data_IF_940155285080
#
_entry.id   IF_940155285080
#
_cell.length_a   1.000
_cell.length_b   1.000
_cell.length_c   1.000
_cell.angle_alpha   90.00
_cell.angle_beta   90.00
_cell.angle_gamma   90.00
#
_symmetry.space_group_name_H-M   'P 1'
#
loop_
_entity.id
_entity.type
_entity.pdbx_description
1 polymer ?
#
# COMPACT_ATOMS: atom_id res chain seq x y z
N UNK A 1 11.59 12.58 19.17
CA UNK A 1 10.52 11.51 19.03
C UNK A 1 10.23 10.61 20.64
N UNK A 2 11.14 10.72 21.28
CA UNK A 2 11.51 9.55 23.28
C UNK A 2 10.38 10.60 23.94
N UNK A 3 9.64 12.04 24.03
CA UNK A 3 9.09 12.33 24.74
C UNK A 3 7.87 11.57 24.78
N UNK A 4 7.11 11.25 23.48
CA UNK A 4 5.74 10.45 23.49
C UNK A 4 5.41 9.29 23.21
N UNK A 5 6.49 8.45 23.08
CA UNK A 5 6.68 6.69 23.81
C UNK A 5 6.51 6.30 24.73
N UNK A 6 7.25 7.49 25.69
CA UNK A 6 7.51 6.84 27.22
C UNK A 6 5.77 7.65 27.90
N UNK A 7 5.04 8.47 27.17
CA UNK A 7 3.52 8.89 27.75
C UNK A 7 2.81 7.94 27.58
N UNK A 8 2.97 6.95 26.68
CA UNK A 8 1.75 6.05 26.03
C UNK A 8 2.04 4.77 27.61
N UNK A 9 3.21 4.45 27.78
CA UNK A 9 3.85 3.92 28.77
C UNK A 9 3.15 4.16 30.16
N UNK A 10 3.34 5.11 30.33
CA UNK A 10 2.99 5.80 31.61
C UNK A 10 1.16 5.31 32.51
N UNK A 11 0.94 5.01 32.14
CA UNK A 11 -0.66 4.56 32.27
C UNK A 11 -1.64 3.64 31.91
N UNK A 12 -1.75 2.73 32.78
CA UNK A 12 -2.30 1.21 32.28
C UNK A 12 -3.27 1.32 31.36
N UNK A 13 -3.95 2.27 31.77
CA UNK A 13 -5.41 2.59 30.84
C UNK A 13 -5.19 2.86 29.18
N UNK A 14 -3.43 3.74 28.80
CA UNK A 14 -3.61 3.99 27.64
C UNK A 14 -3.08 2.31 27.10
N UNK A 15 -2.07 1.41 27.80
CA UNK A 15 -1.32 0.33 27.05
C UNK A 15 -2.68 -0.58 27.00
N UNK A 16 -3.58 -0.47 28.02
CA UNK A 16 -4.74 -1.36 27.73
C UNK A 16 -5.65 -0.91 26.08
N UNK A 17 -6.42 0.64 26.42
CA UNK A 17 -6.52 1.15 24.71
C UNK A 17 -5.67 0.66 23.28
N UNK A 18 -4.43 0.73 23.70
CA UNK A 18 -3.02 0.52 22.06
C UNK A 18 -3.21 -0.68 22.25
N UNK A 19 -3.29 -1.79 23.09
CA UNK A 19 -3.44 -2.82 23.02
C UNK A 19 -4.77 -3.60 22.24
N UNK A 20 -6.16 -3.04 22.63
CA UNK A 20 -7.60 -3.13 21.79
C UNK A 20 -7.10 -2.66 20.43
N UNK A 21 -6.60 -1.79 20.57
CA UNK A 21 -6.82 -0.74 18.55
C UNK A 21 -5.69 -1.69 18.08
N UNK A 22 -4.36 -2.13 18.53
CA UNK A 22 -3.24 -3.45 18.31
C UNK A 22 -4.06 -4.61 17.56
N UNK A 23 -4.77 -5.02 18.44
CA UNK A 23 -5.74 -6.23 18.39
C UNK A 23 -6.49 -6.41 17.01
N UNK A 24 -7.29 -5.41 17.34
CA UNK A 24 -8.75 -5.02 16.40
C UNK A 24 -7.68 -4.77 14.51
N UNK A 25 -6.79 -3.68 14.78
CA UNK A 25 -5.99 -3.74 13.22
C UNK A 25 -5.36 -4.79 12.96
N UNK A 26 -4.49 -5.71 13.95
CA UNK A 26 -4.34 -7.11 13.20
C UNK A 26 -5.32 -7.66 12.77
N UNK A 27 -6.73 -7.93 13.53
CA UNK A 27 -7.69 -8.79 12.81
C UNK A 27 -8.23 -8.71 11.78
N UNK A 28 -8.33 -7.20 11.44
CA UNK A 28 -8.25 -6.74 9.87
C UNK A 28 -7.59 -6.73 8.89
N UNK A 29 -6.05 -6.98 9.04
CA UNK A 29 -5.25 -7.44 8.95
C UNK A 29 -5.23 -8.68 8.12
N UNK A 30 -5.97 -9.94 9.15
CA UNK A 30 -6.22 -11.12 9.05
C UNK A 30 -7.42 -11.66 8.20
N UNK A 31 -8.47 -10.60 8.44
CA UNK A 31 -9.33 -10.13 7.28
C UNK A 31 -9.48 -10.10 5.93
N UNK A 32 -8.59 -8.95 5.81
CA UNK A 32 -8.01 -8.67 4.23
C UNK A 32 -7.20 -9.46 3.90
N UNK A 33 -6.54 -10.20 4.29
CA UNK A 33 -5.69 -11.91 3.41
C UNK A 33 -6.35 -12.67 3.16
N UNK A 34 -7.37 -13.15 4.35
CA UNK A 34 -8.17 -14.48 4.07
C UNK A 34 -8.84 -14.31 2.74
N UNK A 35 -9.63 -12.90 2.58
CA UNK A 35 -10.72 -12.73 1.60
C UNK A 35 -10.01 -12.38 0.22
N UNK A 36 -8.64 -11.82 0.02
CA UNK A 36 -7.54 -11.88 -1.17
C UNK A 36 -7.59 -13.48 -1.33
N UNK A 37 -7.44 -14.43 -0.18
CA UNK A 37 -7.03 -15.42 -1.07
C UNK A 37 -8.39 -16.57 -1.54
N UNK A 38 -9.30 -16.06 -1.13
CA UNK A 38 -10.29 -16.85 -1.08
C UNK A 38 -11.33 -16.55 -2.19
N UNK A 39 -11.32 -15.34 -2.65
CA UNK A 39 -12.08 -14.63 -4.17
C UNK A 39 -11.46 -13.53 -4.72
N UNK A 40 -9.79 -13.43 -4.09
CA UNK A 40 -9.15 -11.85 -4.32
C UNK A 40 -9.00 -11.79 -6.66
N UNK A 41 -8.18 -13.06 -6.63
CA UNK A 41 -7.61 -12.99 -7.74
C UNK A 41 -8.57 -14.05 -8.83
N UNK A 42 -9.80 -14.09 -8.36
CA UNK A 42 -10.23 -14.97 -9.76
C UNK A 42 -11.29 -14.28 -10.98
N UNK A 43 -11.00 -12.74 -10.64
CA UNK A 43 -11.49 -11.79 -11.73
C UNK A 43 -10.30 -11.39 -12.74
N UNK A 44 -9.40 -11.25 -12.28
CA UNK A 44 -8.38 -11.09 -13.01
C UNK A 44 -7.76 -12.11 -13.72
N UNK A 45 -7.49 -13.50 -13.16
CA UNK A 45 -7.44 -14.82 -13.53
C UNK A 45 -8.08 -14.64 -14.95
N UNK A 46 -9.38 -14.53 -15.14
CA UNK A 46 -10.50 -14.65 -15.95
C UNK A 46 -10.02 -13.98 -16.99
N UNK A 47 -9.51 -12.33 -16.67
CA UNK A 47 -9.51 -11.67 -17.64
C UNK A 47 -8.14 -11.91 -18.72
N UNK A 48 -7.02 -12.84 -17.73
CA UNK A 48 -5.99 -12.96 -18.23
C UNK A 48 -5.94 -14.13 -19.23
N UNK A 49 -6.99 -15.32 -18.40
CA UNK A 49 -7.05 -16.08 -19.59
C UNK A 49 -7.91 -15.93 -20.90
N UNK A 50 -8.38 -14.89 -20.71
CA UNK A 50 -9.55 -14.30 -21.83
C UNK A 50 -9.16 -14.35 -23.55
N UNK A 51 -9.71 -15.17 -23.95
CA UNK A 51 -9.09 -15.05 -25.38
C UNK A 51 -9.64 -13.93 -26.58
N UNK A 52 -8.67 -13.65 -27.34
CA UNK A 52 -9.44 -12.23 -28.44
C UNK A 52 -11.08 -12.90 -28.70
N UNK A 53 -11.77 -11.63 -29.17
CA UNK A 53 -12.92 -11.85 -29.78
C UNK A 53 -12.90 -12.20 -31.21
N UNK A 54 -13.51 -13.30 -31.84
CA UNK A 54 -13.67 -13.17 -33.00
C UNK A 54 -14.02 -12.43 -34.08
N UNK A 55 -15.46 -12.14 -33.13
CA UNK A 55 -16.32 -10.82 -33.82
C UNK A 55 -16.58 -9.63 -32.97
N UNK A 56 -16.98 -8.81 -33.31
CA UNK A 56 -17.40 -7.26 -32.48
C UNK A 56 -18.67 -8.56 -31.27
N UNK A 57 -18.37 -8.44 -30.02
CA UNK A 57 -19.31 -8.80 -28.94
C UNK A 57 -20.71 -7.76 -29.23
N UNK A 58 -21.67 -7.85 -29.56
CA UNK A 58 -23.05 -7.14 -29.05
C UNK A 58 -23.50 -6.98 -27.87
N UNK A 59 -22.84 -8.04 -26.93
CA UNK A 59 -23.29 -7.76 -25.69
C UNK A 59 -21.88 -8.66 -24.95
N UNK A 60 -22.06 -8.01 -23.24
CA UNK A 60 -20.74 -8.57 -22.40
C UNK A 60 -20.23 -9.70 -23.01
N UNK A 61 -19.42 -9.92 -22.90
CA UNK A 61 -18.17 -11.35 -23.16
C UNK A 61 -16.93 -11.49 -22.55
N UNK A 62 -17.00 -12.67 -22.29
CA UNK A 62 -15.81 -13.20 -21.45
C UNK A 62 -14.85 -13.66 -22.98
N UNK A 63 -14.57 -12.70 -23.57
CA UNK A 63 -13.45 -12.55 -24.61
C UNK A 63 -12.78 -10.92 -24.80
N UNK A 64 -11.45 -10.68 -25.54
CA UNK A 64 -11.05 -9.19 -24.96
C UNK A 64 -11.36 -9.08 -26.51
N UNK A 65 -11.74 -7.74 -26.73
CA UNK A 65 -12.38 -7.31 -27.80
C UNK A 65 -11.65 -6.00 -28.06
N UNK A 66 -10.94 -5.58 -29.33
CA UNK A 66 -10.27 -4.22 -29.27
C UNK A 66 -10.61 -3.33 -30.12
N UNK A 67 -11.19 -2.00 -29.64
CA UNK A 67 -11.73 -1.39 -31.08
C UNK A 67 -11.41 0.38 -30.83
N UNK A 68 -11.13 0.80 -31.76
CA UNK A 68 -11.30 2.36 -31.39
C UNK A 68 -12.30 3.58 -30.83
N UNK A 69 -11.78 4.40 -30.80
CA UNK A 69 -12.73 5.39 -29.99
C UNK A 69 -12.49 6.49 -29.95
N UNK A 70 -13.05 7.36 -30.42
CA UNK A 70 -13.02 9.00 -30.25
C UNK A 70 -12.90 9.61 -28.71
N UNK A 71 -11.82 10.49 -28.34
CA UNK A 71 -11.91 11.55 -27.10
C UNK A 71 -12.74 12.42 -27.23
N UNK A 72 -13.50 13.02 -27.05
CA UNK A 72 -14.54 14.13 -26.81
C UNK A 72 -14.17 14.87 -25.48
N UNK A 73 -14.04 14.23 -24.65
CA UNK A 73 -13.89 14.88 -23.00
C UNK A 73 -12.70 14.67 -22.19
N UNK A 74 -11.80 15.22 -21.46
CA UNK A 74 -10.95 14.83 -20.87
C UNK A 74 -11.20 15.73 -19.71
N UNK A 75 -11.19 15.17 -18.36
CA UNK A 75 -11.27 15.51 -16.85
C UNK A 75 -10.17 15.48 -16.17
N UNK A 76 -9.23 15.82 -16.20
CA UNK A 76 -7.86 15.19 -15.19
C UNK A 76 -7.61 16.88 -13.81
N UNK A 77 -7.97 15.81 -12.99
CA UNK A 77 -7.81 16.43 -11.20
C UNK A 77 -6.95 16.22 -10.85
N UNK A 78 -6.60 17.46 -9.85
CA UNK A 78 -5.16 17.32 -8.79
C UNK A 78 -5.82 16.43 -7.54
N UNK A 79 -7.21 16.88 -6.78
CA UNK A 79 -7.93 16.48 -5.84
C UNK A 79 -7.67 15.02 -5.71
N UNK A 80 -7.19 14.89 -4.47
CA UNK A 80 -6.98 13.27 -3.90
C UNK A 80 -8.26 12.12 -3.94
N UNK A 81 -9.47 12.63 -3.35
CA UNK A 81 -10.64 12.34 -3.63
C UNK A 81 -11.42 12.14 -5.28
N UNK A 82 -10.95 12.78 -6.06
CA UNK A 82 -12.10 12.91 -7.90
C UNK A 82 -10.85 12.01 -8.67
N UNK A 83 -11.59 10.94 -9.01
CA UNK A 83 -11.18 10.41 -10.53
C UNK A 83 -10.58 11.07 -11.51
N UNK A 84 -9.93 10.72 -12.60
CA UNK A 84 -9.88 11.26 -13.65
C UNK A 84 -10.54 10.80 -14.15
N UNK A 85 -11.48 11.37 -15.44
CA UNK A 85 -12.15 10.61 -16.53
C UNK A 85 -11.87 11.42 -18.12
N UNK A 86 -12.45 10.11 -18.81
CA UNK A 86 -12.92 10.55 -20.24
C UNK A 86 -13.83 10.30 -20.69
N UNK A 87 -14.85 10.84 -21.81
CA UNK A 87 -15.55 10.54 -22.53
C UNK A 87 -15.23 10.04 -23.76
N UNK A 88 -15.35 8.64 -24.18
CA UNK A 88 -14.91 8.30 -25.41
C UNK A 88 -16.56 7.27 -26.32
N UNK A 89 -15.92 8.26 -27.68
CA UNK A 89 -17.31 8.16 -28.34
C UNK A 89 -16.68 6.65 -29.33
N UNK A 90 -17.54 5.44 -29.82
CA UNK A 90 -17.18 4.54 -30.50
C UNK A 90 -17.73 5.02 -31.87
N UNK A 91 -17.29 4.37 -33.13
CA UNK A 91 -17.73 4.65 -34.53
C UNK A 91 -19.73 3.85 -34.48
N UNK A 92 -20.06 3.41 -33.76
CA UNK A 92 -21.21 3.76 -34.14
C UNK A 92 -22.05 4.76 -33.13
N UNK A 93 -21.61 5.57 -32.63
CA UNK A 93 -21.83 6.52 -31.88
C UNK A 93 -21.78 6.54 -30.20
N UNK A 94 -21.56 5.39 -29.76
CA UNK A 94 -22.21 4.98 -28.25
C UNK A 94 -20.90 5.56 -27.45
N UNK A 95 -21.55 6.40 -26.73
CA UNK A 95 -20.64 7.38 -25.77
C UNK A 95 -20.20 6.56 -24.51
N UNK A 96 -19.40 6.67 -23.62
CA UNK A 96 -19.08 5.60 -22.82
C UNK A 96 -17.78 6.71 -21.73
N UNK A 97 -18.59 7.34 -20.75
CA UNK A 97 -17.51 7.44 -19.60
C UNK A 97 -16.51 6.41 -18.96
N UNK A 98 -15.34 6.72 -18.44
CA UNK A 98 -14.14 5.95 -18.44
C UNK A 98 -13.32 6.77 -17.28
N UNK A 99 -13.33 5.89 -15.90
CA UNK A 99 -12.20 6.64 -15.25
C UNK A 99 -10.95 5.86 -15.20
N UNK A 100 -9.76 6.54 -14.59
CA UNK A 100 -8.97 5.99 -14.33
C UNK A 100 -8.25 7.09 -13.05
N UNK A 101 -7.20 5.88 -12.37
CA UNK A 101 -6.67 6.14 -11.34
C UNK A 101 -5.13 7.01 -11.43
N UNK A 102 -5.11 6.92 -12.29
CA UNK A 102 -3.52 8.11 -12.68
C UNK A 102 -3.79 9.25 -14.33
N UNK A 103 -2.89 10.01 -14.20
CA UNK A 103 -3.59 11.26 -15.03
C UNK A 103 -2.83 10.82 -16.61
N UNK A 104 -1.88 9.27 -16.68
CA UNK A 104 -1.50 8.78 -17.69
C UNK A 104 -1.01 7.62 -17.22
N UNK A 105 0.03 7.35 -18.87
CA UNK A 105 0.55 8.12 -19.48
C UNK A 105 -0.38 8.40 -20.68
N UNK A 106 -1.44 7.94 -21.25
CA UNK A 106 -2.21 8.03 -22.46
C UNK A 106 -3.04 9.55 -22.11
N UNK A 107 -4.02 9.63 -21.20
CA UNK A 107 -4.58 11.08 -20.99
C UNK A 107 -3.67 12.14 -20.89
N UNK A 108 -2.34 12.03 -20.71
CA UNK A 108 -1.16 13.42 -21.23
C UNK A 108 -0.79 13.48 -22.13
N UNK A 109 -1.13 12.93 -23.21
CA UNK A 109 -0.66 12.91 -24.91
C UNK A 109 -1.34 12.90 -25.85
N UNK A 110 -3.00 12.59 -25.37
CA UNK A 110 -4.26 12.57 -25.95
C UNK A 110 -5.16 13.77 -25.95
N UNK A 111 -5.12 14.29 -27.50
CA UNK A 111 -6.24 15.78 -27.18
C UNK A 111 -8.07 15.40 -27.41
N UNK A 112 -8.98 16.39 -26.75
CA UNK A 112 -10.01 15.79 -27.60
C UNK A 112 -10.08 15.87 -29.20
N UNK A 113 -10.89 14.96 -29.63
CA UNK A 113 -10.99 14.80 -30.90
C UNK A 113 -9.90 13.60 -30.87
N UNK A 114 -9.10 12.99 -30.74
CA UNK A 114 -7.96 12.13 -30.80
C UNK A 114 -8.80 10.67 -30.32
N UNK A 115 -8.03 9.50 -31.30
CA UNK A 115 -8.02 8.43 -31.66
C UNK A 115 -7.33 7.75 -30.22
N UNK A 116 -7.95 6.73 -29.62
CA UNK A 116 -7.53 5.80 -28.78
C UNK A 116 -8.20 4.55 -29.08
N UNK A 117 -7.38 3.43 -28.95
CA UNK A 117 -7.78 1.80 -28.84
C UNK A 117 -8.04 1.52 -27.84
N UNK A 118 -9.01 1.51 -27.47
CA UNK A 118 -10.03 0.63 -26.18
C UNK A 118 -9.75 -0.58 -26.43
N UNK A 119 -9.34 -1.56 -25.18
CA UNK A 119 -9.46 -2.67 -24.75
C UNK A 119 -10.80 -3.28 -23.94
N UNK A 120 -11.73 -3.73 -24.20
CA UNK A 120 -12.60 -4.10 -23.98
C UNK A 120 -12.78 -5.63 -23.55
N UNK A 121 -13.28 -5.74 -22.10
CA UNK A 121 -13.72 -6.89 -21.72
C UNK A 121 -15.37 -7.20 -20.59
N UNK A 122 -16.34 -8.00 -20.87
CA UNK A 122 -17.22 -8.31 -20.33
C UNK A 122 -18.24 -6.79 -20.33
N UNK A 123 -17.91 -5.80 -21.94
CA UNK A 123 -18.39 -4.69 -22.16
C UNK A 123 -18.16 -3.69 -21.31
N UNK A 124 -16.71 -3.97 -20.48
CA UNK A 124 -16.05 -2.68 -19.72
C UNK A 124 -15.13 -2.55 -20.87
N UNK A 125 -14.43 -1.12 -21.34
CA UNK A 125 -13.10 -0.30 -21.02
C UNK A 125 -12.04 -1.05 -20.14
N UNK A 126 -11.37 -1.78 -19.62
CA UNK A 126 -10.07 -2.51 -19.15
C UNK A 126 -9.26 -1.46 -19.42
N UNK A 127 -8.66 -1.40 -20.71
CA UNK A 127 -7.47 -0.75 -20.82
C UNK A 127 -7.64 0.37 -22.25
N UNK A 128 -6.79 1.45 -22.17
CA UNK A 128 -6.67 2.32 -23.49
C UNK A 128 -5.48 2.84 -23.69
N UNK A 129 -5.08 2.35 -25.19
CA UNK A 129 -4.03 2.27 -25.79
C UNK A 129 -3.86 3.98 -26.68
N UNK A 130 -2.59 4.29 -27.04
CA UNK A 130 -2.07 5.54 -27.69
C UNK A 130 -0.94 5.80 -28.00
N UNK A 131 -0.64 6.06 -29.12
CA UNK A 131 0.94 6.74 -29.20
C UNK A 131 1.70 5.43 -28.71
N UNK A 132 1.69 4.10 -28.85
CA UNK A 132 2.09 3.29 -28.09
C UNK A 132 2.76 3.23 -27.12
N UNK A 133 1.40 3.59 -25.73
CA UNK A 133 1.74 3.58 -25.02
C UNK A 133 0.09 3.61 -24.43
N UNK A 134 -0.07 2.28 -23.37
CA UNK A 134 -1.20 1.98 -22.70
C UNK A 134 -1.20 2.46 -21.10
N UNK A 135 -2.50 2.57 -20.32
CA UNK A 135 -3.10 2.72 -19.43
C UNK A 135 -4.62 2.25 -19.36
N UNK A 136 -3.89 1.89 -17.69
CA UNK A 136 -5.63 0.81 -17.86
C UNK A 136 -6.27 1.65 -16.93
N UNK A 137 -7.63 1.48 -17.15
CA UNK A 137 -9.27 2.10 -16.61
C UNK A 137 -9.42 1.65 -14.86
N UNK A 138 -10.08 2.56 -14.29
CA UNK A 138 -10.77 1.83 -12.72
C UNK A 138 -11.47 0.65 -13.57
N UNK A 139 -12.05 -0.02 -14.06
CA UNK A 139 -13.05 -1.28 -14.52
C UNK A 139 -11.35 -2.46 -14.94
N UNK A 140 -10.18 -2.30 -14.93
CA UNK A 140 -9.55 -2.83 -15.29
C UNK A 140 -9.53 -4.15 -13.95
N UNK A 141 -9.48 -5.30 -13.91
CA UNK A 141 -9.48 -6.05 -13.05
C UNK A 141 -7.93 -6.26 -12.31
N UNK A 142 -7.76 -6.14 -10.78
CA UNK A 142 -6.71 -5.78 -10.19
C UNK A 142 -6.11 -6.57 -9.34
N UNK A 143 -5.03 -6.53 -9.18
CA UNK A 143 -4.13 -7.49 -8.01
C UNK A 143 -4.23 -7.27 -6.47
N UNK A 144 -5.57 -8.06 -6.35
CA UNK A 144 -6.55 -8.08 -4.97
C UNK A 144 -5.31 -8.71 -4.03
N UNK A 145 -4.51 -9.78 -4.14
CA UNK A 145 -3.88 -10.44 -3.07
C UNK A 145 -2.09 -9.38 -3.05
N UNK A 146 -1.75 -9.19 -4.27
CA UNK A 146 -0.38 -8.14 -4.00
C UNK A 146 -1.04 -6.98 -3.06
N UNK A 147 -1.98 -5.92 -3.30
CA UNK A 147 -2.24 -5.32 -2.55
C UNK A 147 -2.51 -5.43 -1.09
N UNK A 148 -3.32 -6.98 -0.80
CA UNK A 148 -3.94 -7.17 0.78
C UNK A 148 -2.14 -7.84 1.19
N UNK A 149 -1.32 -7.83 0.57
CA UNK A 149 -0.14 -8.56 0.91
C UNK A 149 0.85 -7.36 1.04
N UNK A 150 0.80 -6.58 0.47
CA UNK A 150 1.45 -5.00 0.51
C UNK A 150 0.81 -4.80 2.28
N UNK A 151 -0.41 -4.04 2.45
CA UNK A 151 -1.23 -3.69 3.29
C UNK A 151 -0.81 -4.52 4.66
N UNK A 152 -0.84 -5.92 4.48
CA UNK A 152 -0.39 -6.52 5.55
C UNK A 152 0.91 -6.54 5.77
N UNK A 153 1.64 -6.94 4.94
CA UNK A 153 3.33 -6.41 5.10
C UNK A 153 3.81 -4.72 5.98
N UNK A 154 2.86 -3.84 5.20
CA UNK A 154 3.33 -2.44 6.03
C UNK A 154 2.58 -2.38 8.01
N UNK A 155 1.54 -3.22 7.92
CA UNK A 155 1.05 -3.12 9.03
C UNK A 155 0.82 -3.87 9.68
N UNK A 156 1.26 -5.10 9.92
CA UNK A 156 0.95 -6.86 10.65
C UNK A 156 2.29 -6.62 11.59
N UNK A 157 3.26 -6.16 11.22
CA UNK A 157 4.68 -6.48 12.11
C UNK A 157 4.52 -5.32 12.80
N UNK A 158 4.56 -4.31 12.51
CA UNK A 158 4.18 -3.65 13.54
C UNK A 158 3.78 -3.34 14.74
N UNK A 159 2.46 -3.77 13.93
CA UNK A 159 1.02 -3.82 14.88
C UNK A 159 1.10 -4.94 15.90
N UNK A 160 1.95 -5.85 15.47
CA UNK A 160 2.23 -7.26 16.58
C UNK A 160 3.32 -6.49 17.50
N UNK A 161 4.40 -6.17 17.27
CA UNK A 161 5.10 -5.65 18.13
C UNK A 161 4.82 -4.62 19.11
N UNK A 162 3.93 -4.05 18.93
CA UNK A 162 2.84 -2.87 19.99
C UNK A 162 2.24 -3.75 20.63
N UNK A 163 1.75 -4.86 20.17
CA UNK A 163 0.73 -5.57 20.76
C UNK A 163 1.42 -6.28 22.11
N UNK A 164 3.03 -7.01 21.44
CA UNK A 164 4.14 -7.53 22.72
C UNK A 164 4.28 -6.44 23.15
N UNK A 165 4.50 -5.60 23.11
CA UNK A 165 4.92 -4.72 23.94
C UNK A 165 3.76 -3.80 24.76
N UNK A 166 2.79 -4.25 24.43
CA UNK A 166 1.57 -3.46 25.62
C UNK A 166 1.41 -4.80 26.49
N UNK A 167 1.05 -5.64 26.17
CA UNK A 167 1.25 -7.38 27.05
C UNK A 167 2.48 -7.24 27.73
N UNK A 168 3.66 -6.97 27.25
CA UNK A 168 4.92 -7.24 28.07
C UNK A 168 4.79 -5.99 29.22
N UNK A 169 3.97 -5.13 28.85
CA UNK A 169 4.04 -3.54 29.90
C UNK A 169 2.95 -4.02 30.93
N UNK A 170 1.81 -4.59 30.58
CA UNK A 170 0.68 -5.11 31.81
C UNK A 170 0.94 -6.48 32.48
N UNK A 171 1.69 -7.49 31.98
CA UNK A 171 2.52 -8.50 33.04
C UNK A 171 3.51 -7.84 34.10
N UNK A 172 4.39 -6.37 33.34
CA UNK A 172 5.15 -5.57 34.42
C UNK A 172 4.28 -4.45 35.10
N UNK A 173 2.99 -4.57 35.07
CA UNK A 173 2.66 -3.24 35.81
C UNK A 173 3.19 -2.85 37.03
N UNK A 174 3.63 -3.61 38.23
CA UNK A 174 4.15 -3.65 39.56
C UNK A 174 5.81 -2.66 39.32
N UNK A 175 6.09 -2.54 37.99
CA UNK A 175 7.38 -1.91 37.73
C UNK A 175 7.05 -0.05 37.14
N UNK A 176 7.59 0.67 37.78
CA UNK A 176 6.86 2.15 37.68
C UNK A 176 8.00 2.43 36.18
N UNK A 177 8.96 1.97 36.21
CA UNK A 177 9.83 2.26 35.15
C UNK A 177 9.49 1.63 33.56
N UNK A 178 9.41 1.89 32.26
CA UNK A 178 9.33 1.00 31.14
C UNK A 178 10.64 1.09 31.17
N UNK A 179 11.12 -0.55 30.44
CA UNK A 179 12.12 -1.14 30.19
C UNK A 179 12.88 -0.29 28.55
N UNK A 180 14.37 -0.59 28.52
CA UNK A 180 15.10 0.25 27.39
C UNK A 180 14.45 -0.76 25.95
N UNK A 181 14.35 -2.29 26.25
CA UNK A 181 13.74 -3.30 25.68
C UNK A 181 12.47 -3.21 25.36
N UNK A 182 11.63 -2.44 25.92
CA UNK A 182 10.09 -2.01 25.70
C UNK A 182 10.16 -0.36 24.60
N UNK A 183 10.84 0.62 24.88
CA UNK A 183 11.44 1.59 24.33
C UNK A 183 12.26 1.37 22.94
N UNK A 184 12.82 0.17 22.94
CA UNK A 184 13.94 -0.57 21.76
C UNK A 184 12.16 -0.98 20.56
N UNK A 185 11.60 -2.01 21.14
CA UNK A 185 10.40 -2.89 20.61
C UNK A 185 9.28 -1.94 19.70
N UNK A 186 9.16 -0.48 20.52
CA UNK A 186 8.27 0.12 20.33
C UNK A 186 8.98 1.19 19.01
N UNK A 187 9.99 1.34 19.10
CA UNK A 187 11.38 2.30 18.27
C UNK A 187 11.39 1.60 16.91
N UNK A 188 11.53 -0.40 17.21
CA UNK A 188 11.45 -0.79 15.68
C UNK A 188 10.08 -0.77 14.97
N UNK A 189 8.48 -0.69 16.04
CA UNK A 189 7.76 -1.04 15.27
C UNK A 189 7.77 0.54 14.80
N UNK A 190 7.69 1.39 15.02
CA UNK A 190 7.47 3.07 14.25
C UNK A 190 8.69 3.01 13.00
N UNK A 191 9.68 2.44 13.47
CA UNK A 191 10.90 2.16 12.17
C UNK A 191 10.05 1.35 11.01
N UNK A 192 9.58 0.49 11.51
CA UNK A 192 8.83 -1.11 10.04
C UNK A 192 8.24 -0.37 9.59
N UNK A 193 6.76 0.55 10.06
CA UNK A 193 5.74 1.04 9.77
C UNK A 193 6.07 1.89 8.57
N UNK A 194 6.88 2.72 9.51
CA UNK A 194 7.46 4.25 8.53
C UNK A 194 8.19 3.89 7.37
N UNK A 195 9.06 2.81 6.99
CA UNK A 195 10.05 1.76 6.44
C UNK A 195 8.58 0.82 5.16
N UNK A 196 7.87 0.64 5.74
CA UNK A 196 7.05 0.24 5.04
C UNK A 196 5.79 1.01 4.13
N UNK A 197 5.54 2.75 4.88
CA UNK A 197 5.00 3.62 3.94
C UNK A 197 6.04 4.36 2.56
N UNK A 198 6.84 4.21 3.13
CA UNK A 198 7.94 5.02 2.24
C UNK A 198 8.46 3.97 1.31
N UNK A 199 8.79 2.79 1.71
CA UNK A 199 8.59 1.28 0.28
C UNK A 199 7.45 1.59 -0.18
N UNK A 200 6.26 1.84 -0.11
CA UNK A 200 5.09 2.27 -0.67
C UNK A 200 5.15 3.08 -1.62
N UNK A 201 5.59 4.18 -1.23
CA UNK A 201 5.50 5.02 -1.83
C UNK A 201 6.20 5.18 -3.12
N UNK A 202 7.42 4.41 -2.84
CA UNK A 202 8.79 4.13 -4.33
C UNK A 202 8.49 3.30 -5.10
N UNK A 203 7.89 2.25 -4.78
CA UNK A 203 7.21 1.69 -5.57
C UNK A 203 6.34 1.95 -6.96
N UNK A 204 5.74 3.21 -6.86
CA UNK A 204 4.22 3.61 -7.07
C UNK A 204 3.46 2.86 -6.71
N UNK A 205 2.10 3.55 -6.46
CA UNK A 205 0.98 2.80 -6.24
C UNK A 205 0.41 1.80 -6.52
N UNK A 206 0.97 1.27 -7.62
CA UNK A 206 0.83 0.24 -8.11
C UNK A 206 1.77 -1.53 -7.37
N UNK A 207 0.75 -1.65 -6.36
CA UNK A 207 0.85 -2.99 -5.70
C UNK A 207 1.18 -4.31 -6.41
N UNK A 208 1.18 -4.02 -7.68
CA UNK A 208 1.60 -5.52 -8.85
C UNK A 208 3.17 -5.57 -8.25
N UNK A 209 4.30 -4.77 -7.71
CA UNK A 209 5.28 -5.30 -7.45
C UNK A 209 5.91 -5.60 -6.43
N UNK A 210 4.69 -6.75 -5.58
CA UNK A 210 4.86 -6.96 -4.03
C UNK A 210 6.68 -7.68 -3.64
N UNK A 211 7.12 -8.19 -4.91
CA UNK A 211 8.42 -8.63 -4.69
C UNK A 211 9.05 -7.60 -4.52
N UNK A 212 9.32 -6.40 -5.16
CA UNK A 212 10.23 -5.16 -4.65
C UNK A 212 9.95 -4.45 -3.92
N UNK A 213 8.52 -4.36 -3.11
CA UNK A 213 8.10 -4.07 -2.35
C UNK A 213 8.61 -4.54 -0.91
N UNK A 214 8.51 -5.87 -1.14
CA UNK A 214 9.12 -6.99 -0.17
C UNK A 214 10.51 -6.17 0.29
N UNK A 215 11.34 -6.24 -0.91
CA UNK A 215 12.63 -6.23 -0.93
C UNK A 215 12.96 -4.74 -0.43
N UNK A 216 12.68 -3.74 -0.70
CA UNK A 216 12.91 -2.34 -0.12
C UNK A 216 12.42 -2.55 1.18
N UNK A 217 11.25 -3.15 1.51
CA UNK A 217 10.86 -3.06 3.17
C UNK A 217 11.91 -3.78 4.27
N UNK A 218 12.43 -4.94 3.27
CA UNK A 218 13.18 -5.90 4.22
C UNK A 218 15.00 -5.33 4.34
N UNK A 219 15.18 -4.60 3.36
CA UNK A 219 16.61 -3.78 3.30
C UNK A 219 16.01 -2.47 4.51
N UNK A 220 15.30 -1.93 4.63
CA UNK A 220 14.72 -0.94 5.63
C UNK A 220 15.16 -1.22 6.73
N UNK A 221 13.89 -2.83 7.01
CA UNK A 221 13.68 -3.41 8.16
C UNK A 221 14.97 -3.85 9.20
N UNK A 222 15.93 -4.28 8.13
CA UNK A 222 16.95 -4.69 8.70
C UNK A 222 18.08 -3.63 9.30
N UNK A 223 17.77 -2.05 8.34
CA UNK A 223 18.48 -0.95 8.87
C UNK A 223 18.05 -0.49 10.26
N UNK A 224 16.47 -0.55 10.15
CA UNK A 224 15.62 -0.22 11.68
C UNK A 224 16.36 -1.31 13.22
N UNK A 225 16.45 -2.72 12.81
CA UNK A 225 16.54 -3.53 13.57
C UNK A 225 18.34 -2.92 14.25
N UNK A 226 19.16 -2.98 12.90
CA UNK A 226 20.20 -2.75 13.24
C UNK A 226 21.11 -1.28 14.17
N UNK A 227 20.00 -0.40 13.75
CA UNK A 227 19.82 0.86 14.95
C UNK A 227 19.12 0.98 16.04
N UNK A 228 18.31 -0.10 16.26
CA UNK A 228 17.42 -0.30 17.48
C UNK A 228 18.63 -1.30 18.29
N UNK A 229 19.19 -1.90 17.51
CA UNK A 229 19.94 -3.24 18.49
C UNK A 229 21.26 -2.33 18.78
N UNK A 230 21.94 -1.51 18.26
CA UNK A 230 22.90 -0.52 18.33
C UNK A 230 23.00 0.36 19.58
N UNK A 231 21.31 1.05 19.27
CA UNK A 231 21.14 1.96 20.38
C UNK A 231 20.82 1.67 21.86
N UNK A 232 20.29 0.28 21.50
CA UNK A 232 19.68 -0.53 23.09
C UNK A 232 21.46 -1.21 23.79
N UNK A 233 22.61 -1.81 22.97
CA UNK A 233 23.92 -2.19 23.46
C UNK A 233 24.53 -0.91 23.49
N UNK A 234 24.84 0.05 23.34
CA UNK A 234 25.59 0.69 23.19
C UNK A 234 25.56 1.71 24.48
N UNK A 235 26.21 1.25 25.50
CA UNK A 235 26.83 1.62 26.79
C UNK A 235 27.24 3.62 26.56
N UNK A 236 26.69 4.15 26.73
CA UNK A 236 27.34 6.10 27.18
C UNK A 236 28.80 5.19 27.80
N UNK A 237 29.54 5.35 27.06
CA UNK A 237 30.82 5.27 28.02
C UNK A 237 30.44 7.11 28.90
N UNK A 238 30.79 7.14 30.16
CA UNK A 238 30.86 8.14 31.04
C UNK A 238 31.96 9.25 30.68
N UNK A 239 31.82 10.53 30.60
CA UNK A 239 32.54 11.65 29.93
C UNK A 239 32.69 11.61 31.02
N UNK A 240 33.57 11.78 32.25
CA UNK A 240 34.14 12.23 33.57
C UNK A 240 34.63 11.07 34.46
N UNK A 241 35.89 10.28 33.84
CA UNK A 241 37.08 9.96 34.90
C UNK A 241 38.40 10.70 34.23
N UNK A 242 38.83 11.75 34.73
CA UNK A 242 39.80 12.63 34.17
C UNK A 242 40.08 14.12 35.12
N UNK A 243 39.34 14.64 36.10
CA UNK A 243 40.16 15.92 36.90
C UNK A 243 40.38 15.21 37.81
N UNK A 244 41.18 15.33 38.30
CA UNK A 244 41.73 14.98 40.41
C UNK A 244 42.62 13.95 40.29
N UNK A 245 43.97 14.10 40.77
CA UNK A 245 44.37 14.56 41.78
C UNK A 245 45.48 13.89 41.64
N UNK A 246 46.91 14.70 42.03
CA UNK A 246 48.38 14.66 42.14
C UNK A 246 49.24 15.62 42.39
N UNK A 247 49.03 16.45 43.74
CA UNK A 247 49.85 16.60 44.66
C UNK A 247 51.33 17.10 43.64
#
# INVERSE_FOLDING_TARGET
>A
MSSSLNTVLRRHTRSIIVLLFSTALIAIVVGHVRAAILDGNRELHAYEAAQPCSAAPESPADCIWQQEFTVTDIYLTNARNKDNSAVLIAEDGTERETYFSSKGPVLLKVDEGGQVTGTLWRGRITEISAHGTTQETTDAPTDVIGGSLAFALVTGPPALLVMVTCVWRLIRHAEPKPTRGMAATLGLAGGLFLAGLFAALMVDASFERFGVLLAVWAGLAALAAVTVYITATYKEAAPGAGTDENN
#
